data_IF_171341894132
#
_entry.id   IF_171341894132
#
_cell.length_a   1.000
_cell.length_b   1.000
_cell.length_c   1.000
_cell.angle_alpha   90.00
_cell.angle_beta   90.00
_cell.angle_gamma   90.00
#
_symmetry.space_group_name_H-M   'P 1'
#
loop_
_entity.id
_entity.type
_entity.pdbx_description
1 polymer ?
#
# COMPACT_ATOMS: atom_id res chain seq x y z
N UNK A 1 -16.45 -4.77 14.76
CA UNK A 1 -17.43 -5.41 16.18
C UNK A 1 -16.81 -4.49 17.35
N UNK A 2 -15.66 -4.15 17.46
CA UNK A 2 -14.82 -3.03 18.05
C UNK A 2 -14.60 -1.83 17.81
N UNK A 3 -14.25 -2.11 16.62
CA UNK A 3 -13.69 -0.97 15.59
C UNK A 3 -14.67 -0.18 14.77
N UNK A 4 -15.69 -0.75 14.63
CA UNK A 4 -16.70 -0.18 14.07
C UNK A 4 -17.61 1.05 15.13
N UNK A 5 -17.49 0.51 16.70
CA UNK A 5 -17.80 1.45 17.22
C UNK A 5 -17.04 2.89 17.39
N UNK A 6 -15.52 2.40 17.57
CA UNK A 6 -14.65 3.04 17.69
C UNK A 6 -14.44 3.94 16.51
N UNK A 7 -14.93 3.83 15.16
CA UNK A 7 -15.20 4.47 13.76
C UNK A 7 -15.92 5.30 13.69
N UNK A 8 -17.52 5.24 14.50
CA UNK A 8 -18.46 5.89 14.78
C UNK A 8 -18.39 7.14 15.56
N UNK A 9 -17.45 6.72 16.27
CA UNK A 9 -17.35 8.01 17.20
C UNK A 9 -15.95 8.23 17.25
N UNK A 10 -14.71 8.45 16.56
CA UNK A 10 -13.94 8.91 16.45
C UNK A 10 -13.38 8.59 14.59
N UNK A 11 -14.05 8.18 13.93
CA UNK A 11 -13.76 8.42 12.45
C UNK A 11 -13.55 9.83 11.79
N UNK A 12 -13.83 11.01 12.44
CA UNK A 12 -13.80 12.24 12.35
C UNK A 12 -12.42 12.91 12.74
N UNK A 13 -10.94 12.25 13.29
CA UNK A 13 -9.80 12.51 13.50
C UNK A 13 -9.38 11.88 12.74
N UNK A 14 -9.87 10.66 12.09
CA UNK A 14 -8.71 9.85 11.27
C UNK A 14 -7.88 10.82 10.01
N UNK A 15 -6.56 10.81 9.96
CA UNK A 15 -5.50 11.87 9.37
C UNK A 15 -6.01 10.79 8.04
N UNK A 16 -6.28 11.73 6.92
CA UNK A 16 -6.38 11.12 5.55
C UNK A 16 -5.21 11.03 5.16
N UNK A 17 -4.63 9.90 4.16
CA UNK A 17 -3.47 9.65 3.76
C UNK A 17 -1.85 9.83 4.62
N UNK A 18 -2.67 9.35 5.56
CA UNK A 18 -1.01 8.68 7.25
C UNK A 18 -0.21 8.19 5.99
N UNK A 19 -0.26 7.28 5.35
CA UNK A 19 1.13 6.32 4.19
C UNK A 19 2.17 8.00 4.02
N UNK A 20 1.21 8.84 3.08
CA UNK A 20 2.15 9.62 2.85
C UNK A 20 3.16 10.93 3.81
N UNK A 21 2.17 10.81 5.27
CA UNK A 21 3.04 11.67 6.17
C UNK A 21 4.35 10.42 6.66
N UNK A 22 4.06 9.42 6.94
CA UNK A 22 4.88 8.11 7.29
C UNK A 22 6.51 8.48 6.30
N UNK A 23 5.34 8.54 5.05
CA UNK A 23 7.12 8.37 4.09
C UNK A 23 7.72 9.81 4.23
N UNK A 24 6.83 10.80 4.22
CA UNK A 24 8.16 12.30 4.40
C UNK A 24 8.83 12.04 5.58
N UNK A 25 8.05 11.18 6.89
CA UNK A 25 8.85 11.52 8.13
C UNK A 25 10.20 10.65 8.34
N UNK A 26 9.94 9.13 7.50
CA UNK A 26 11.37 8.48 6.47
C UNK A 26 11.99 9.58 5.63
N UNK A 27 11.70 10.06 5.02
CA UNK A 27 12.31 11.13 4.04
C UNK A 27 13.38 12.09 4.50
N UNK A 28 12.58 12.49 5.58
CA UNK A 28 13.44 13.70 6.91
C UNK A 28 14.45 12.81 7.70
N UNK A 29 13.89 11.70 8.29
CA UNK A 29 15.31 10.76 8.89
C UNK A 29 16.49 10.59 8.18
N UNK A 30 15.95 10.07 6.76
CA UNK A 30 17.23 9.88 5.78
C UNK A 30 18.02 10.91 5.73
N UNK A 31 17.35 12.29 5.65
CA UNK A 31 18.18 13.37 5.48
C UNK A 31 19.42 13.68 7.05
N UNK A 32 18.39 13.32 8.26
CA UNK A 32 19.26 13.56 9.15
C UNK A 32 20.26 12.22 9.44
N UNK A 33 20.19 10.80 8.64
CA UNK A 33 21.10 10.08 9.11
C UNK A 33 22.51 10.52 7.98
N UNK A 34 22.32 11.23 6.89
CA UNK A 34 23.10 11.42 6.09
C UNK A 34 23.96 12.95 6.80
N UNK A 35 23.65 13.78 7.07
CA UNK A 35 24.12 14.93 7.36
C UNK A 35 24.70 14.96 8.90
N UNK A 36 24.08 13.95 10.04
CA UNK A 36 24.67 14.01 11.15
C UNK A 36 24.44 12.53 11.52
N UNK A 37 25.01 11.70 11.56
CA UNK A 37 24.90 10.43 12.62
C UNK A 37 24.21 10.86 14.23
N UNK A 38 25.15 11.69 14.64
CA UNK A 38 24.46 12.04 15.91
C UNK A 38 23.63 12.57 16.33
N UNK A 39 23.24 13.03 15.07
CA UNK A 39 21.17 13.95 15.12
C UNK A 39 20.63 12.27 15.02
N UNK A 40 21.21 11.67 14.36
CA UNK A 40 20.23 10.24 13.89
C UNK A 40 19.80 9.61 15.52
N UNK A 41 21.09 9.31 16.04
CA UNK A 41 20.77 8.81 17.35
C UNK A 41 19.84 8.86 18.41
N UNK A 42 19.67 10.39 18.39
CA UNK A 42 19.47 11.42 18.89
C UNK A 42 17.92 10.92 18.79
N UNK A 43 17.37 10.46 17.78
CA UNK A 43 15.56 9.86 17.06
C UNK A 43 15.76 8.79 17.65
N UNK A 44 15.97 7.63 17.97
CA UNK A 44 16.27 6.27 18.39
C UNK A 44 15.08 6.55 19.57
N UNK A 45 14.31 4.90 19.87
CA UNK A 45 13.06 5.29 21.08
C UNK A 45 14.10 4.15 22.10
N UNK A 46 14.63 5.38 23.05
CA UNK A 46 15.19 4.55 24.07
C UNK A 46 14.39 5.47 25.33
N UNK A 47 13.97 4.16 26.09
CA UNK A 47 13.65 4.38 27.28
C UNK A 47 14.17 4.85 28.95
N UNK A 48 15.69 4.54 29.01
CA UNK A 48 16.48 5.19 29.80
C UNK A 48 16.38 6.73 29.71
N UNK A 49 16.95 7.21 28.02
CA UNK A 49 16.95 8.30 28.01
C UNK A 49 16.01 9.19 27.94
N UNK A 50 14.78 8.28 27.75
CA UNK A 50 13.51 9.12 27.83
C UNK A 50 12.97 9.60 29.44
N UNK A 51 13.69 8.98 30.15
CA UNK A 51 13.06 9.04 31.92
C UNK A 51 14.29 9.75 32.65
N UNK A 52 15.57 10.15 31.81
CA UNK A 52 17.09 11.41 31.78
C UNK A 52 16.44 12.57 31.08
N UNK A 53 15.04 12.65 30.86
CA UNK A 53 14.46 13.81 30.19
C UNK A 53 14.49 14.10 28.95
N UNK A 54 14.87 13.10 28.01
CA UNK A 54 14.75 13.11 26.85
C UNK A 54 13.77 12.93 26.20
N UNK A 55 12.55 13.23 26.41
CA UNK A 55 10.65 12.82 26.15
C UNK A 55 10.50 13.12 24.27
N UNK A 56 11.07 13.78 23.42
CA UNK A 56 11.07 14.17 22.39
C UNK A 56 11.26 12.47 21.57
N UNK A 57 12.13 11.60 22.46
CA UNK A 57 12.51 10.11 21.47
C UNK A 57 10.96 8.94 21.72
N UNK A 58 10.15 9.30 22.54
CA UNK A 58 8.28 8.53 22.28
C UNK A 58 8.20 9.33 20.59
N UNK A 59 8.52 10.81 19.75
CA UNK A 59 8.06 10.73 18.63
C UNK A 59 8.96 10.70 17.48
N UNK A 60 10.06 11.12 17.87
CA UNK A 60 11.36 11.19 16.75
C UNK A 60 11.32 9.70 16.45
N UNK A 61 11.35 8.59 16.98
CA UNK A 61 11.97 7.54 16.31
C UNK A 61 10.91 6.85 15.09
N UNK A 62 9.71 7.79 15.05
CA UNK A 62 8.62 7.59 13.51
C UNK A 62 9.79 8.00 12.44
N UNK A 63 10.77 9.11 12.57
CA UNK A 63 11.56 9.47 11.77
C UNK A 63 12.33 7.94 11.21
N UNK A 64 12.78 7.31 11.71
CA UNK A 64 13.26 6.13 11.54
C UNK A 64 13.10 5.58 10.67
N UNK A 65 13.58 5.54 9.21
CA UNK A 65 12.94 4.90 8.24
C UNK A 65 13.95 3.72 7.87
N UNK A 66 13.15 2.97 6.43
CA UNK A 66 14.47 1.44 5.94
C UNK A 66 15.89 2.34 5.41
N UNK A 67 16.47 1.69 6.11
CA UNK A 67 18.05 2.26 5.97
C UNK A 67 18.66 1.89 4.56
N UNK A 68 18.74 2.45 3.51
CA UNK A 68 19.64 2.20 1.93
C UNK A 68 20.13 3.33 1.82
N UNK A 69 20.83 2.92 0.17
CA UNK A 69 21.98 3.45 -0.11
C UNK A 69 21.01 5.04 -0.70
N UNK A 70 21.58 6.12 -1.18
CA UNK A 70 20.91 7.08 -1.61
C UNK A 70 20.50 7.39 -2.73
N UNK A 71 20.65 6.67 -3.61
CA UNK A 71 19.89 5.86 -4.86
C UNK A 71 18.80 5.34 -4.53
N UNK A 72 18.60 4.13 -3.91
CA UNK A 72 17.72 3.39 -3.45
C UNK A 72 16.63 3.72 -2.68
N UNK A 73 17.15 4.82 -1.78
CA UNK A 73 15.43 5.74 -0.77
C UNK A 73 14.26 6.12 -1.73
N UNK A 74 14.38 6.13 -3.15
CA UNK A 74 13.43 6.91 -3.31
C UNK A 74 12.52 5.69 -4.00
N UNK A 75 13.05 4.74 -4.75
CA UNK A 75 12.49 3.97 -4.75
C UNK A 75 12.00 2.71 -3.93
N UNK A 76 12.65 2.74 -2.19
CA UNK A 76 11.76 2.37 -1.41
C UNK A 76 10.89 2.97 -0.38
N UNK A 77 11.13 4.40 -0.61
CA UNK A 77 10.08 5.32 -0.05
C UNK A 77 8.81 5.41 -1.04
N UNK A 78 9.09 5.18 -2.17
CA UNK A 78 7.40 5.12 -2.94
C UNK A 78 7.09 4.07 -3.05
N UNK A 79 7.64 2.81 -2.70
CA UNK A 79 7.85 1.38 -2.26
C UNK A 79 6.57 1.40 -1.09
N UNK A 80 6.99 2.01 0.14
CA UNK A 80 6.06 1.84 1.36
C UNK A 80 5.15 2.61 0.80
N UNK A 81 5.37 4.58 0.66
CA UNK A 81 4.10 4.59 0.01
C UNK A 81 2.89 3.95 -0.70
N UNK A 82 3.30 3.04 -1.80
CA UNK A 82 2.47 2.60 -2.53
C UNK A 82 1.90 1.31 -1.55
N UNK A 83 1.96 0.42 -0.79
CA UNK A 83 1.85 -0.57 0.30
C UNK A 83 0.76 0.56 1.16
N UNK A 84 1.52 1.67 1.96
CA UNK A 84 0.58 2.58 2.84
C UNK A 84 -0.61 2.87 1.83
N UNK A 85 -0.93 2.88 0.99
CA UNK A 85 -1.89 3.70 0.24
C UNK A 85 -2.79 3.18 -0.11
N UNK A 86 -2.56 1.61 -0.45
CA UNK A 86 -3.10 0.33 -1.34
C UNK A 86 -4.07 -0.45 0.06
N UNK A 87 -3.49 -0.14 1.23
CA UNK A 87 -3.79 -0.30 2.38
C UNK A 87 -5.16 -0.03 3.37
N UNK A 88 -4.55 1.50 3.15
CA UNK A 88 -5.40 2.94 3.17
C UNK A 88 -6.67 2.73 2.71
N UNK A 89 -6.79 2.59 1.25
CA UNK A 89 -7.65 2.54 0.57
C UNK A 89 -8.86 1.33 0.60
N UNK A 90 -8.31 0.33 0.89
CA UNK A 90 -8.94 -1.28 1.07
C UNK A 90 -9.47 -1.35 2.49
N UNK A 91 -9.24 -0.54 3.66
CA UNK A 91 -9.31 -0.70 4.82
C UNK A 91 -9.91 0.37 5.19
N UNK A 92 -9.81 1.66 4.88
CA UNK A 92 -10.57 2.64 4.69
C UNK A 92 -9.62 3.53 6.27
N UNK A 93 -9.67 4.98 6.05
CA UNK A 93 -8.67 5.98 6.77
C UNK A 93 -8.56 5.88 8.18
N UNK A 94 -9.99 5.59 8.46
CA UNK A 94 -9.72 5.44 10.46
C UNK A 94 -9.45 3.92 10.40
N UNK A 95 -9.17 3.29 10.12
CA UNK A 95 -8.79 1.16 10.25
C UNK A 95 -7.30 1.05 10.05
N UNK A 96 -6.31 2.11 8.79
CA UNK A 96 -5.64 2.45 8.69
C UNK A 96 -4.54 3.52 9.68
N UNK A 97 -4.96 4.17 10.52
CA UNK A 97 -4.65 4.71 11.37
C UNK A 97 -4.43 4.44 12.84
N UNK A 98 -5.71 3.17 12.86
CA UNK A 98 -5.96 2.55 14.28
C UNK A 98 -4.56 1.53 13.68
N UNK A 99 -4.66 0.74 12.89
CA UNK A 99 -3.64 -0.06 13.10
C UNK A 99 -2.28 0.71 13.07
N UNK A 100 -1.73 1.79 12.38
CA UNK A 100 -0.52 2.05 12.78
C UNK A 100 -0.06 2.43 13.90
N UNK A 101 -0.88 3.25 14.73
CA UNK A 101 -1.06 3.99 16.05
C UNK A 101 -1.03 2.76 17.25
N UNK A 102 -1.72 1.86 16.98
CA UNK A 102 -1.65 1.25 17.97
C UNK A 102 -0.44 0.10 17.78
N UNK A 103 0.28 0.24 16.73
CA UNK A 103 1.49 -0.47 16.73
C UNK A 103 2.60 0.18 17.12
N UNK A 104 2.75 1.36 16.75
CA UNK A 104 3.54 2.76 17.41
C UNK A 104 3.63 2.65 18.97
N UNK A 105 1.95 2.28 19.39
CA UNK A 105 1.85 2.32 21.37
C UNK A 105 2.66 0.91 21.56
N UNK A 106 2.10 -0.10 20.72
CA UNK A 106 2.92 -1.74 20.99
C UNK A 106 4.49 -1.63 21.31
N UNK A 107 5.26 -0.60 20.38
CA UNK A 107 6.62 -0.83 19.94
C UNK A 107 7.14 0.47 20.87
N UNK A 108 6.18 1.52 21.91
CA UNK A 108 6.63 2.15 22.98
C UNK A 108 6.25 1.07 24.06
N UNK A 109 5.21 0.64 24.37
CA UNK A 109 5.27 0.04 25.33
C UNK A 109 6.44 -1.18 25.39
N UNK A 110 6.29 -1.95 24.34
CA UNK A 110 7.57 -3.13 24.09
C UNK A 110 8.70 -2.63 24.32
N UNK A 111 9.06 -1.45 24.39
CA UNK A 111 10.50 -0.60 24.38
C UNK A 111 10.79 -0.70 26.20
N UNK A 112 9.60 0.27 26.90
CA UNK A 112 9.57 0.44 28.54
C UNK A 112 9.42 -0.83 29.35
N UNK A 113 8.70 -2.08 28.74
CA UNK A 113 8.54 -3.45 29.10
C UNK A 113 10.30 -3.95 29.44
N UNK A 114 10.63 -3.82 27.52
CA UNK A 114 11.91 -4.61 28.24
C UNK A 114 12.94 -4.03 28.52
N UNK A 115 12.79 -2.22 28.40
CA UNK A 115 13.66 -1.81 29.96
C UNK A 115 13.60 -1.93 30.78
N UNK A 116 12.07 -1.91 31.82
CA UNK A 116 12.25 -2.57 33.18
C UNK A 116 12.74 -4.30 33.28
N UNK A 117 12.06 -4.82 32.70
CA UNK A 117 12.67 -6.63 32.71
C UNK A 117 14.76 -6.48 32.76
N UNK A 118 15.17 -5.75 32.15
CA UNK A 118 16.57 -5.76 31.81
C UNK A 118 17.04 -5.06 33.03
N UNK A 119 16.62 -4.10 33.37
CA UNK A 119 17.06 -3.34 34.48
C UNK A 119 17.00 -3.92 35.97
N UNK A 120 15.65 -4.71 35.69
CA UNK A 120 15.53 -5.46 36.79
C UNK A 120 16.47 -6.83 36.74
N UNK A 121 16.67 -7.42 35.69
CA UNK A 121 17.48 -8.91 35.84
C UNK A 121 18.85 -8.73 35.72
N UNK A 122 19.27 -7.63 35.49
CA UNK A 122 20.81 -7.81 35.03
C UNK A 122 21.49 -5.71 35.29
N UNK A 123 20.49 -5.12 35.45
CA UNK A 123 20.94 -3.85 36.08
C UNK A 123 20.59 -2.84 35.27
N UNK A 124 20.65 -1.14 35.67
CA UNK A 124 20.55 -0.09 34.45
C UNK A 124 21.12 0.13 33.82
N UNK A 125 22.51 -0.44 33.90
CA UNK A 125 23.52 -0.88 32.52
C UNK A 125 22.92 -1.33 31.23
N UNK A 126 22.34 -2.39 31.58
CA UNK A 126 21.63 -3.36 30.79
C UNK A 126 20.65 -2.75 30.12
N UNK A 127 19.53 -2.21 31.02
CA UNK A 127 18.56 -1.23 30.20
C UNK A 127 18.77 0.47 29.33
N UNK A 128 19.94 0.60 29.57
CA UNK A 128 20.30 1.64 28.80
C UNK A 128 20.23 1.52 27.02
N UNK A 129 21.00 0.27 27.05
CA UNK A 129 21.25 0.07 25.95
C UNK A 129 19.98 -0.38 25.15
N UNK A 130 18.80 -0.67 25.74
CA UNK A 130 17.40 -0.47 24.88
C UNK A 130 16.83 0.11 23.86
N UNK A 131 17.48 0.22 22.61
CA UNK A 131 16.65 0.87 21.12
C UNK A 131 16.34 0.13 20.06
N UNK A 132 14.71 0.94 19.84
CA UNK A 132 13.89 0.13 19.19
C UNK A 132 13.48 1.40 18.42
N UNK A 133 13.04 0.86 16.93
CA UNK A 133 12.66 1.72 15.94
C UNK A 133 11.38 1.34 14.99
N UNK A 134 10.99 1.88 13.94
CA UNK A 134 10.08 1.25 13.31
C UNK A 134 9.95 -0.19 12.12
N UNK A 135 11.34 -0.97 12.45
CA UNK A 135 11.66 -1.72 11.50
C UNK A 135 10.56 -2.71 11.75
N UNK A 136 10.08 -3.36 13.09
CA UNK A 136 9.70 -4.88 13.32
C UNK A 136 8.17 -3.89 12.66
N UNK A 137 7.67 -2.81 13.01
CA UNK A 137 6.34 -2.09 12.34
C UNK A 137 6.25 -2.41 10.94
N UNK A 138 6.72 -1.49 10.49
CA UNK A 138 7.03 -2.10 8.99
C UNK A 138 7.13 -3.56 7.97
N UNK A 139 7.81 -4.28 8.84
CA UNK A 139 7.64 -5.74 8.36
C UNK A 139 5.92 -6.09 8.55
N UNK A 140 5.33 -6.08 9.68
CA UNK A 140 4.18 -5.95 9.66
C UNK A 140 3.39 -5.69 8.96
N UNK A 141 3.30 -4.35 9.08
CA UNK A 141 2.50 -3.92 7.64
C UNK A 141 2.81 -4.58 6.24
N UNK A 142 4.27 -4.71 6.01
CA UNK A 142 4.20 -5.41 4.79
C UNK A 142 3.88 -7.07 4.80
N UNK A 143 3.62 -7.62 5.85
CA UNK A 143 3.13 -8.93 6.11
C UNK A 143 1.18 -8.61 5.61
N UNK A 144 1.17 -7.76 6.63
CA UNK A 144 -0.50 -7.11 6.50
C UNK A 144 -0.88 -7.12 4.59
N UNK A 145 0.19 -6.19 4.18
CA UNK A 145 -0.38 -6.13 2.53
C UNK A 145 0.03 -7.59 2.05
N UNK A 146 0.97 -8.39 2.42
CA UNK A 146 0.89 -9.09 1.26
C UNK A 146 0.07 -10.52 1.50
N UNK A 147 -0.50 -10.40 3.00
CA UNK A 147 -1.85 -10.99 3.04
C UNK A 147 -2.79 -10.62 2.79
N UNK A 148 -3.35 -9.72 2.12
CA UNK A 148 -4.43 -8.71 1.53
C UNK A 148 -4.11 -8.98 -0.19
N UNK A 149 -3.41 -8.87 -0.26
CA UNK A 149 -2.12 -8.71 -1.90
C UNK A 149 -1.61 -9.53 -2.58
N UNK A 150 -1.51 -10.74 -2.17
CA UNK A 150 -0.74 -11.97 -2.63
C UNK A 150 -0.18 -12.37 -4.19
N UNK A 151 -1.01 -11.72 -5.29
CA UNK A 151 -0.80 -11.84 -6.46
C UNK A 151 -0.50 -10.40 -7.20
N UNK A 152 -0.21 -9.45 -5.99
CA UNK A 152 -0.11 -8.31 -6.66
C UNK A 152 1.58 -8.48 -7.02
N UNK A 153 2.27 -7.90 -7.90
CA UNK A 153 3.80 -8.20 -8.27
C UNK A 153 4.77 -6.84 -8.35
N UNK A 154 5.78 -6.94 -7.80
CA UNK A 154 6.62 -6.20 -7.48
C UNK A 154 7.83 -6.42 -7.97
N UNK A 155 8.55 -5.35 -8.73
CA UNK A 155 9.89 -5.18 -10.00
C UNK A 155 10.66 -5.52 -8.90
N UNK A 156 11.35 -6.26 -8.85
CA UNK A 156 12.92 -6.32 -8.02
C UNK A 156 13.72 -5.77 -9.36
N UNK A 157 14.27 -4.66 -9.00
CA UNK A 157 15.56 -4.08 -9.16
C UNK A 157 15.23 -3.32 -10.70
N UNK A 158 13.53 -3.19 -10.93
CA UNK A 158 12.94 -3.10 -12.37
C UNK A 158 12.78 -3.97 -13.17
N UNK A 159 13.36 -4.94 -13.32
CA UNK A 159 13.70 -6.71 -14.11
C UNK A 159 12.56 -7.62 -13.69
N UNK A 160 12.68 -8.08 -12.71
CA UNK A 160 12.15 -9.37 -12.41
C UNK A 160 10.90 -9.05 -11.43
N UNK A 161 9.31 -9.60 -12.19
CA UNK A 161 8.31 -9.85 -11.15
C UNK A 161 8.19 -10.38 -10.47
N UNK A 162 8.11 -10.27 -8.94
CA UNK A 162 8.16 -11.30 -7.72
C UNK A 162 6.57 -11.12 -7.46
N UNK A 163 5.85 -11.94 -7.09
CA UNK A 163 4.39 -11.78 -6.48
C UNK A 163 4.76 -11.95 -4.93
N UNK A 164 4.33 -11.02 -4.35
CA UNK A 164 4.09 -10.22 -2.84
C UNK A 164 4.10 -11.35 -1.94
N UNK A 165 3.41 -12.29 -2.43
CA UNK A 165 2.92 -13.67 -1.47
C UNK A 165 4.15 -14.35 -1.56
N UNK A 166 5.15 -14.23 -2.33
CA UNK A 166 6.63 -15.19 -2.10
C UNK A 166 7.45 -14.02 -1.17
N UNK A 167 7.52 -12.90 -1.15
CA UNK A 167 7.82 -11.81 -0.45
C UNK A 167 7.19 -11.59 1.09
N UNK A 168 6.24 -11.82 1.04
CA UNK A 168 5.66 -12.12 2.82
C UNK A 168 5.83 -13.49 3.14
N UNK A 169 6.40 -14.65 2.46
CA UNK A 169 6.90 -16.01 2.90
C UNK A 169 8.24 -15.67 3.68
N UNK A 170 8.81 -14.81 2.47
CA UNK A 170 10.34 -14.81 3.22
C UNK A 170 10.06 -13.55 4.28
N UNK A 171 9.19 -12.60 3.94
CA UNK A 171 9.36 -11.76 5.22
C UNK A 171 8.85 -12.47 6.54
N UNK A 172 8.20 -13.39 6.59
CA UNK A 172 7.33 -14.13 7.39
C UNK A 172 8.43 -15.09 7.83
N UNK A 173 9.42 -15.99 6.96
CA UNK A 173 10.65 -16.59 7.45
C UNK A 173 11.28 -15.85 8.37
N UNK A 174 11.96 -14.73 7.15
CA UNK A 174 12.95 -14.04 8.54
C UNK A 174 12.66 -13.64 9.79
N UNK A 175 11.38 -13.18 10.27
CA UNK A 175 10.66 -12.51 11.60
C UNK A 175 11.06 -14.01 12.25
N UNK A 176 11.17 -15.30 11.67
CA UNK A 176 10.99 -16.66 12.35
C UNK A 176 12.52 -16.76 12.68
N UNK A 177 13.15 -16.35 11.65
CA UNK A 177 14.73 -16.84 11.81
C UNK A 177 15.15 -16.19 12.78
N UNK A 178 15.13 -14.60 13.11
CA UNK A 178 15.86 -13.50 13.97
C UNK A 178 15.48 -13.94 14.99
N UNK A 179 13.78 -14.18 15.29
CA UNK A 179 13.32 -14.54 16.77
C UNK A 179 14.13 -15.78 17.31
N UNK A 180 14.35 -16.71 16.71
CA UNK A 180 15.11 -18.38 16.90
C UNK A 180 16.72 -17.59 17.29
N UNK A 181 17.39 -17.03 16.31
CA UNK A 181 18.52 -16.75 16.48
C UNK A 181 19.30 -15.66 16.86
N UNK A 182 18.45 -14.98 17.67
CA UNK A 182 18.83 -13.56 18.27
C UNK A 182 18.95 -14.01 19.93
N UNK A 183 19.22 -14.90 20.28
CA UNK A 183 19.61 -15.36 21.64
C UNK A 183 18.92 -14.98 22.57
N UNK A 184 19.59 -14.91 24.14
CA UNK A 184 19.15 -14.27 25.27
C UNK A 184 19.87 -12.70 25.76
N UNK A 185 20.67 -12.10 24.81
CA UNK A 185 21.01 -11.03 24.81
C UNK A 185 19.92 -9.94 25.34
N UNK A 186 20.64 -8.44 25.46
CA UNK A 186 19.97 -7.17 25.62
C UNK A 186 19.61 -6.88 24.47
N UNK A 187 19.99 -7.36 23.41
CA UNK A 187 19.78 -7.13 21.95
C UNK A 187 18.47 -7.96 21.54
N UNK A 188 19.07 -9.37 21.64
CA UNK A 188 18.03 -10.37 22.02
C UNK A 188 16.70 -10.06 22.45
N UNK A 189 16.72 -9.68 23.56
CA UNK A 189 15.44 -9.74 24.04
C UNK A 189 14.62 -8.59 23.43
N UNK A 190 14.98 -7.45 23.44
CA UNK A 190 14.60 -6.32 22.56
C UNK A 190 14.06 -6.72 21.17
N UNK A 191 14.52 -7.38 20.56
CA UNK A 191 14.12 -8.22 19.05
C UNK A 191 13.00 -9.13 19.51
N UNK A 192 12.81 -9.86 20.53
CA UNK A 192 12.04 -11.06 20.00
C UNK A 192 10.47 -10.17 21.03
N UNK A 193 11.03 -9.06 21.97
CA UNK A 193 9.49 -8.65 22.10
C UNK A 193 9.07 -7.35 21.29
N UNK A 194 10.31 -6.59 20.35
CA UNK A 194 9.53 -6.20 19.30
C UNK A 194 9.08 -6.80 18.26
N UNK A 195 9.42 -7.86 17.97
CA UNK A 195 8.53 -9.09 17.19
C UNK A 195 7.34 -9.14 17.54
N UNK A 196 6.81 -9.64 18.81
CA UNK A 196 6.01 -10.10 19.19
C UNK A 196 5.24 -8.88 19.16
N UNK A 197 5.25 -7.72 19.91
CA UNK A 197 4.68 -6.47 19.92
C UNK A 197 4.10 -6.50 18.27
N UNK A 198 5.05 -6.43 17.32
CA UNK A 198 4.62 -6.04 15.98
C UNK A 198 3.59 -7.22 15.35
N UNK A 199 3.62 -8.56 15.96
CA UNK A 199 2.81 -9.63 15.38
C UNK A 199 1.43 -9.71 16.17
N UNK A 200 1.72 -9.00 17.54
CA UNK A 200 0.24 -9.07 18.32
C UNK A 200 -1.10 -7.85 17.30
N UNK A 201 -0.27 -6.71 17.19
CA UNK A 201 -0.70 -6.01 16.06
C UNK A 201 -1.43 -6.68 14.52
N UNK A 202 -0.25 -7.00 14.37
CA UNK A 202 -0.75 -7.27 12.92
C UNK A 202 -2.27 -9.10 13.09
N UNK A 203 -1.94 -10.24 14.37
CA UNK A 203 -2.70 -10.84 14.58
C UNK A 203 -4.23 -10.52 15.00
N UNK A 204 -4.20 -8.96 15.69
CA UNK A 204 -5.31 -8.40 16.38
C UNK A 204 -6.35 -7.99 15.00
N UNK A 205 -5.63 -6.99 14.29
CA UNK A 205 -6.23 -7.21 12.83
C UNK A 205 -6.37 -7.82 12.27
N UNK A 206 -5.72 -8.90 12.07
CA UNK A 206 -6.06 -10.11 11.06
C UNK A 206 -7.10 -10.57 11.40
N UNK A 207 -7.31 -11.40 12.35
CA UNK A 207 -8.52 -11.82 13.38
C UNK A 207 -10.04 -10.66 13.07
N UNK A 208 -9.58 -9.14 13.45
CA UNK A 208 -10.99 -8.81 13.39
C UNK A 208 -11.03 -8.24 11.89
N UNK A 209 -10.05 -8.91 11.00
CA UNK A 209 -9.94 -8.59 9.35
C UNK A 209 -10.63 -9.50 8.63
N UNK A 210 -11.39 -10.94 9.18
CA UNK A 210 -12.63 -11.60 8.69
C UNK A 210 -13.59 -11.85 7.83
N UNK A 211 -13.98 -10.45 8.32
CA UNK A 211 -15.33 -9.69 7.13
C UNK A 211 -14.61 -9.00 6.31
N UNK A 212 -13.61 -8.65 6.16
CA UNK A 212 -12.70 -7.63 5.10
C UNK A 212 -12.54 -8.69 4.07
N UNK A 213 -12.04 -9.17 4.09
CA UNK A 213 -11.97 -10.16 3.05
C UNK A 213 -12.60 -10.44 2.32
N UNK A 214 -13.85 -10.49 2.10
CA UNK A 214 -15.22 -10.22 1.47
C UNK A 214 -15.19 -8.79 0.79
N UNK A 215 -15.13 -7.78 1.06
CA UNK A 215 -15.09 -6.35 1.00
C UNK A 215 -13.59 -6.11 -0.53
N UNK A 216 -12.46 -6.60 0.00
CA UNK A 216 -11.68 -7.06 -0.72
C UNK A 216 -11.37 -7.86 -2.31
N UNK A 217 -12.38 -8.43 -1.92
CA UNK A 217 -12.61 -9.18 -3.00
C UNK A 217 -13.79 -8.93 -3.55
N UNK A 218 -14.55 -7.95 -3.28
CA UNK A 218 -15.22 -6.89 -4.28
C UNK A 218 -15.13 -5.69 -4.57
N UNK A 219 -13.46 -5.45 -4.19
CA UNK A 219 -13.08 -4.17 -4.63
C UNK A 219 -12.37 -5.17 -5.76
N UNK A 220 -11.64 -6.06 -5.52
CA UNK A 220 -10.75 -6.77 -7.08
C UNK A 220 -12.25 -7.28 -8.45
N UNK A 221 -13.40 -7.92 -7.85
CA UNK A 221 -14.43 -7.67 -8.76
C UNK A 221 -15.04 -6.31 -9.24
N UNK A 222 -14.95 -5.19 -8.74
CA UNK A 222 -14.69 -4.08 -9.27
C UNK A 222 -14.36 -3.16 -10.15
N UNK A 223 -12.61 -3.61 -9.95
CA UNK A 223 -11.44 -2.95 -10.41
C UNK A 223 -11.32 -4.14 -11.72
N UNK A 224 -11.34 -5.54 -11.56
CA UNK A 224 -11.42 -6.31 -12.73
C UNK A 224 -12.70 -6.09 -13.78
N UNK A 225 -13.74 -5.30 -13.28
CA UNK A 225 -14.95 -5.35 -14.16
C UNK A 225 -14.81 -3.94 -14.64
N UNK A 226 -14.30 -2.93 -14.04
CA UNK A 226 -13.76 -1.71 -14.82
C UNK A 226 -12.71 -1.62 -15.86
N UNK A 227 -11.83 -2.21 -15.48
CA UNK A 227 -10.70 -3.09 -16.47
C UNK A 227 -11.43 -3.48 -17.40
N UNK A 228 -12.51 -4.29 -17.37
CA UNK A 228 -13.21 -5.22 -18.77
C UNK A 228 -13.95 -4.39 -19.10
N UNK A 229 -14.63 -3.56 -18.85
CA UNK A 229 -15.71 -2.37 -19.39
C UNK A 229 -14.82 -1.78 -20.06
N UNK A 230 -13.63 -1.17 -19.95
CA UNK A 230 -13.15 -0.46 -20.46
C UNK A 230 -12.34 -1.18 -21.46
N UNK A 231 -11.68 -2.31 -21.59
CA UNK A 231 -11.66 -3.08 -22.55
C UNK A 231 -12.61 -3.73 -23.66
N UNK A 232 -14.08 -4.05 -23.40
CA UNK A 232 -14.93 -3.85 -24.01
C UNK A 232 -15.62 -2.73 -25.25
N UNK A 233 -15.64 -1.29 -24.33
CA UNK A 233 -15.64 -0.44 -24.89
C UNK A 233 -14.46 0.01 -25.65
N UNK A 234 -13.10 -0.38 -25.57
CA UNK A 234 -12.12 -0.15 -26.59
C UNK A 234 -12.28 -0.85 -27.33
N UNK A 235 -12.69 -2.27 -27.59
CA UNK A 235 -12.90 -2.76 -28.51
C UNK A 235 -14.57 -2.51 -29.38
N UNK A 236 -14.79 -1.87 -28.80
CA UNK A 236 -16.11 -1.70 -29.78
C UNK A 236 -16.05 -0.66 -30.72
N UNK A 237 -15.51 0.27 -29.97
CA UNK A 237 -14.85 1.79 -30.58
C UNK A 237 -13.16 1.24 -31.32
N UNK A 238 -13.24 -0.06 -31.95
CA UNK A 238 -12.27 0.05 -33.49
C UNK A 238 -12.52 0.67 -34.63
N UNK A 239 -11.67 1.85 -34.56
CA UNK A 239 -11.84 2.72 -35.84
C UNK A 239 -11.51 2.14 -36.96
N UNK A 240 -12.60 2.35 -37.98
CA UNK A 240 -12.21 1.86 -39.44
C UNK A 240 -11.35 2.58 -40.18
N UNK A 241 -11.45 2.19 -41.63
CA UNK A 241 -9.91 2.21 -42.41
C UNK A 241 -9.38 4.11 -42.01
N UNK A 242 -8.02 4.26 -41.93
CA UNK A 242 -7.76 5.33 -42.12
C UNK A 242 -7.77 6.10 -40.01
N UNK A 243 -8.49 5.56 -39.41
CA UNK A 243 -9.13 6.41 -38.13
C UNK A 243 -10.45 6.77 -38.06
N UNK A 244 -11.16 6.69 -39.06
CA UNK A 244 -12.55 7.51 -39.13
C UNK A 244 -13.36 6.20 -38.25
N UNK A 245 -14.30 6.90 -37.53
CA UNK A 245 -14.95 6.71 -36.62
C UNK A 245 -16.30 5.70 -37.92
N UNK A 246 -16.80 6.63 -38.63
CA UNK A 246 -17.41 6.22 -39.34
C UNK A 246 -17.23 5.75 -40.86
N UNK A 247 -17.90 5.24 -41.46
CA UNK A 247 -17.71 4.77 -43.19
C UNK A 247 -18.37 4.54 -43.87
N UNK A 248 -19.14 5.30 -44.78
CA UNK A 248 -20.72 4.38 -45.60
C UNK A 248 -20.49 3.55 -46.05
N UNK A 249 -20.94 2.49 -46.41
CA UNK A 249 -21.49 0.77 -47.00
C UNK A 249 -20.98 0.55 -48.54
N UNK A 250 -21.92 1.99 -49.14
CA UNK A 250 -21.55 1.78 -50.18
C UNK A 250 -20.71 2.99 -51.28
N UNK A 251 -20.39 4.04 -50.74
CA UNK A 251 -18.81 4.53 -51.09
C UNK A 251 -18.12 4.72 -50.36
N UNK A 252 -17.98 4.40 -49.68
CA UNK A 252 -16.52 4.09 -48.64
C UNK A 252 -16.01 5.41 -48.29
N UNK A 253 -17.08 6.51 -48.34
CA UNK A 253 -16.53 8.15 -47.50
C UNK A 253 -16.35 7.99 -46.42
N UNK A 254 -15.63 8.37 -45.35
CA UNK A 254 -15.47 8.76 -44.32
C UNK A 254 -16.12 9.64 -43.69
N UNK A 255 -15.88 10.31 -42.17
CA UNK A 255 -15.66 11.71 -41.84
C UNK A 255 -14.48 11.99 -41.79
N UNK A 256 -13.47 12.13 -42.48
CA UNK A 256 -12.52 12.61 -42.76
C UNK A 256 -11.97 12.85 -43.86
N UNK A 257 -13.45 12.87 -44.87
CA UNK A 257 -12.82 12.90 -46.12
C UNK A 257 -13.82 14.25 -46.34
N UNK A 258 -15.05 14.61 -45.69
CA UNK A 258 -15.61 15.93 -45.49
C UNK A 258 -16.74 16.32 -44.13
N UNK A 259 -16.35 17.34 -43.67
CA UNK A 259 -17.01 17.60 -41.95
C UNK A 259 -18.25 17.48 -42.19
N UNK A 260 -18.77 17.65 -43.07
CA UNK A 260 -20.70 18.02 -43.51
C UNK A 260 -21.41 17.03 -43.40
N UNK A 261 -20.46 15.46 -44.03
CA UNK A 261 -21.38 14.50 -43.77
C UNK A 261 -21.68 13.70 -42.48
N UNK A 262 -23.24 13.66 -42.55
CA UNK A 262 -23.49 12.49 -41.52
C UNK A 262 -23.88 11.39 -41.51
N UNK A 263 -23.26 10.04 -40.99
CA UNK A 263 -23.60 8.78 -41.16
C UNK A 263 -24.88 8.62 -39.84
N UNK A 264 -25.85 7.77 -40.90
CA UNK A 264 -26.87 7.17 -40.21
C UNK A 264 -27.00 5.37 -40.26
N UNK A 265 -27.86 4.84 -39.34
CA UNK A 265 -27.89 3.60 -39.49
C UNK A 265 -29.29 3.17 -40.02
N UNK A 266 -29.86 2.31 -41.21
CA UNK A 266 -30.41 2.02 -41.72
C UNK A 266 -31.49 0.98 -40.76
N UNK A 267 -32.77 1.43 -40.31
CA UNK A 267 -33.38 0.51 -39.30
C UNK A 267 -34.16 -1.00 -39.85
N UNK A 268 -34.10 -0.84 -42.01
CA UNK A 268 -34.27 -1.77 -42.35
C UNK A 268 -33.28 -2.90 -43.22
N UNK A 269 -32.18 -2.56 -42.56
CA UNK A 269 -31.20 -3.38 -42.95
C UNK A 269 -31.15 -4.40 -41.57
N UNK A 270 -30.37 -5.63 -41.79
CA UNK A 270 -29.20 -6.58 -40.97
C UNK A 270 -28.14 -6.14 -41.12
N UNK A 271 -28.01 -5.85 -39.35
CA UNK A 271 -26.37 -5.78 -39.14
C UNK A 271 -26.00 -4.34 -39.02
N UNK A 272 -24.82 -3.79 -38.90
CA UNK A 272 -24.71 -2.94 -38.46
C UNK A 272 -23.66 -1.66 -39.04
N UNK A 273 -24.41 -1.62 -40.93
CA UNK A 273 -23.82 -0.63 -42.03
C UNK A 273 -24.46 0.58 -41.74
N UNK A 274 -23.31 1.82 -41.66
CA UNK A 274 -23.53 2.94 -42.01
C UNK A 274 -23.50 4.06 -43.44
N UNK A 275 -24.61 4.39 -43.36
CA UNK A 275 -24.82 4.87 -44.67
C UNK A 275 -24.76 6.62 -44.44
N UNK A 276 -23.99 7.07 -45.69
CA UNK A 276 -24.08 8.74 -45.31
C UNK A 276 -25.38 9.58 -45.75
N UNK A 277 -25.38 10.58 -45.88
CA UNK A 277 -27.05 11.34 -46.15
C UNK A 277 -27.31 11.33 -47.37
N UNK A 278 -26.57 11.08 -48.47
CA UNK A 278 -26.51 10.75 -49.89
C UNK A 278 -27.33 9.20 -49.97
N UNK A 279 -26.81 8.13 -49.13
CA UNK A 279 -27.07 7.18 -49.45
C UNK A 279 -28.10 6.25 -48.51
N UNK A 280 -28.34 7.24 -47.71
CA UNK A 280 -28.89 6.19 -46.44
C UNK A 280 -30.89 6.36 -47.13
N UNK A 281 -30.95 6.63 -48.36
CA UNK A 281 -32.21 6.60 -48.72
C UNK A 281 -32.60 5.54 -50.17
N UNK A 282 -31.44 5.68 -50.70
CA UNK A 282 -31.18 4.47 -51.99
C UNK A 282 -30.42 3.66 -52.06
N UNK A 283 -29.51 3.32 -51.03
CA UNK A 283 -28.93 2.18 -50.84
C UNK A 283 -30.07 0.82 -51.13
N UNK A 284 -29.32 -0.27 -51.59
CA UNK A 284 -30.30 -1.27 -51.57
C UNK A 284 -30.29 -2.09 -49.83
N UNK A 285 -31.20 -2.72 -49.96
CA UNK A 285 -31.57 -3.07 -47.99
C UNK A 285 -30.65 -4.50 -48.19
N UNK A 286 -29.95 -4.66 -47.14
CA UNK A 286 -29.49 -5.93 -46.78
C UNK A 286 -29.99 -6.79 -45.90
N UNK A 287 -30.70 -7.31 -46.09
CA UNK A 287 -31.21 -8.84 -45.75
C UNK A 287 -30.49 -9.81 -45.71
N UNK A 288 -30.60 -11.01 -44.56
CA UNK A 288 -29.82 -11.45 -44.43
C UNK A 288 -30.64 -13.35 -44.74
#
# INVERSE_FOLDING_TARGET
MWLNKLEEKFGRYAIPNLPKIIVLLYAVGFVIANISPRLYSLLELNPYLILHGQVWRIVTFLLIGPETNLIFVIFVLLFYYSIGSSLEQVWGTFRFNMYYLIGVLGTIVGAFLTYVILTFAYGEGYGAFVNMDTFYLNMTLFLAYASMFPEMEVYLYMILPIKVKWLGYLDGLYLIYIFLSSGFTVAGISVKVSIVAALLNFLLFFFSMKKIRRMGANFKAKTIHKKKARAYKAKTITPKKNGAMHECAVCHRTELDDPELEFRYCSKCDGNYEYCQDHLFTHKHVKR
#
